data_IF_073378483795
#
_entry.id   IF_073378483795
#
_cell.length_a   1.000
_cell.length_b   1.000
_cell.length_c   1.000
_cell.angle_alpha   90.00
_cell.angle_beta   90.00
_cell.angle_gamma   90.00
#
_symmetry.space_group_name_H-M   'P 1'
#
loop_
_entity.id
_entity.type
_entity.pdbx_description
1 polymer ?
#
# COMPACT_ATOMS: atom_id res chain seq x y z
N UNK A 1 13.86 16.88 -7.70
CA UNK A 1 13.67 17.59 -5.81
C UNK A 1 14.08 16.94 -4.74
N UNK A 2 14.42 18.25 -3.91
CA UNK A 2 15.01 17.37 -2.54
C UNK A 2 13.69 17.50 -1.80
N UNK A 3 13.20 16.71 -1.58
CA UNK A 3 11.97 16.33 -0.65
C UNK A 3 12.63 16.79 0.73
N UNK A 4 11.56 17.16 1.53
CA UNK A 4 12.11 17.19 3.22
C UNK A 4 11.21 16.25 3.82
N UNK A 5 11.64 15.59 5.00
CA UNK A 5 11.18 13.94 5.61
C UNK A 5 11.00 14.78 7.11
N UNK A 6 9.90 14.47 8.13
CA UNK A 6 10.20 14.93 9.17
C UNK A 6 9.59 13.48 9.87
N UNK A 7 10.35 12.79 10.55
CA UNK A 7 10.41 11.80 11.22
C UNK A 7 10.54 11.94 13.03
N UNK A 8 9.54 11.64 13.63
CA UNK A 8 9.27 11.82 15.02
C UNK A 8 9.49 10.14 15.42
N UNK A 9 10.66 10.24 16.66
CA UNK A 9 10.76 8.66 17.23
C UNK A 9 11.49 9.07 18.13
N UNK A 10 10.84 8.86 19.75
CA UNK A 10 11.45 8.90 20.67
C UNK A 10 12.57 8.02 21.41
N UNK A 11 12.72 7.00 20.06
CA UNK A 11 14.13 5.85 19.85
C UNK A 11 14.98 6.63 19.11
N UNK A 12 16.40 7.66 19.62
CA UNK A 12 16.79 8.00 18.92
C UNK A 12 17.95 7.44 18.25
N UNK A 13 18.26 5.73 18.55
CA UNK A 13 18.84 4.89 17.41
C UNK A 13 17.83 4.84 16.13
N UNK A 14 16.58 4.88 16.40
CA UNK A 14 15.61 4.47 15.35
C UNK A 14 15.46 5.64 14.53
N UNK A 15 15.42 6.72 15.21
CA UNK A 15 15.40 8.36 14.21
C UNK A 15 16.14 8.60 13.72
N UNK A 16 17.21 8.49 14.00
CA UNK A 16 18.75 8.78 13.80
C UNK A 16 18.99 7.67 12.41
N UNK A 17 18.67 6.36 12.64
CA UNK A 17 18.77 5.35 11.04
C UNK A 17 17.73 6.06 10.11
N UNK A 18 16.49 6.36 10.52
CA UNK A 18 16.18 6.11 9.33
C UNK A 18 16.15 7.70 8.58
N UNK A 19 16.54 8.50 9.63
CA UNK A 19 16.76 9.89 9.52
C UNK A 19 18.68 9.73 7.91
N UNK A 20 19.27 8.80 8.06
CA UNK A 20 20.30 8.41 7.77
C UNK A 20 20.08 7.48 5.92
N UNK A 21 19.10 6.63 6.15
CA UNK A 21 18.16 6.26 5.14
C UNK A 21 17.72 8.02 3.97
N UNK A 22 16.82 8.05 4.56
CA UNK A 22 16.46 9.47 3.57
C UNK A 22 17.40 9.98 3.16
N UNK A 23 18.31 10.72 3.98
CA UNK A 23 19.83 11.38 3.47
C UNK A 23 19.95 10.55 2.09
N UNK A 24 20.78 9.66 2.56
CA UNK A 24 21.10 8.19 1.41
C UNK A 24 20.33 8.57 0.35
N UNK A 25 19.01 8.59 0.67
CA UNK A 25 17.85 8.89 -0.53
C UNK A 25 18.16 10.06 -1.25
N UNK A 26 18.98 11.21 -0.82
CA UNK A 26 19.13 12.40 -1.58
C UNK A 26 17.83 13.40 -0.94
N UNK A 27 16.90 13.12 -0.16
CA UNK A 27 15.95 13.41 0.49
C UNK A 27 16.54 14.40 1.76
N UNK A 28 16.11 15.29 2.64
CA UNK A 28 16.05 16.04 4.19
C UNK A 28 15.60 15.12 4.93
N UNK A 29 15.76 15.27 5.97
CA UNK A 29 15.51 14.66 7.24
C UNK A 29 15.46 15.61 8.42
N UNK A 30 14.33 15.93 9.00
CA UNK A 30 14.12 16.97 10.08
C UNK A 30 13.65 15.22 10.63
N UNK A 31 14.39 15.42 12.10
CA UNK A 31 13.97 14.70 13.32
C UNK A 31 13.83 15.26 14.55
N UNK A 32 12.38 14.87 15.26
CA UNK A 32 12.07 14.99 16.31
C UNK A 32 12.31 14.12 17.28
N UNK A 33 12.35 14.09 18.60
CA UNK A 33 12.26 12.80 19.50
C UNK A 33 10.89 12.72 20.40
N UNK A 34 9.99 14.34 19.99
CA UNK A 34 8.43 14.05 20.72
C UNK A 34 7.74 14.72 20.04
N UNK A 35 6.23 14.74 20.59
CA UNK A 35 5.33 15.64 19.36
C UNK A 35 5.53 16.57 19.52
N UNK A 36 5.43 17.51 20.31
CA UNK A 36 5.54 19.25 20.97
C UNK A 36 6.86 19.73 19.98
N UNK A 37 7.94 18.62 19.65
CA UNK A 37 8.69 19.46 18.85
C UNK A 37 8.38 19.06 17.66
N UNK A 38 7.83 17.70 16.99
CA UNK A 38 7.58 17.99 15.43
C UNK A 38 6.61 19.37 15.46
N UNK A 39 5.60 19.06 15.90
CA UNK A 39 4.57 20.18 16.08
C UNK A 39 4.93 21.87 15.44
N UNK A 40 6.05 22.28 16.78
CA UNK A 40 6.70 23.13 16.43
C UNK A 40 7.54 23.06 15.45
N UNK A 41 7.81 22.13 14.64
CA UNK A 41 8.84 22.08 13.43
C UNK A 41 7.93 22.36 12.31
N UNK A 42 6.58 21.62 12.02
CA UNK A 42 5.54 22.32 11.62
C UNK A 42 5.48 23.25 11.89
N UNK A 43 4.98 24.24 12.64
CA UNK A 43 4.85 25.95 12.21
C UNK A 43 5.90 26.27 11.55
N UNK A 44 7.12 25.83 12.08
CA UNK A 44 8.46 27.12 10.77
C UNK A 44 8.87 26.42 9.38
N UNK A 45 8.56 25.43 9.38
CA UNK A 45 9.10 24.48 7.93
C UNK A 45 7.61 23.55 7.31
N UNK A 46 7.84 23.61 6.17
CA UNK A 46 6.88 22.87 5.59
C UNK A 46 7.97 21.25 5.26
N UNK A 47 6.68 20.06 4.95
CA UNK A 47 7.12 19.00 4.95
C UNK A 47 6.78 17.92 3.69
N UNK A 48 7.15 16.90 3.29
CA UNK A 48 6.54 16.43 1.97
C UNK A 48 6.06 14.95 2.43
N UNK A 49 6.51 14.26 3.82
CA UNK A 49 6.39 13.46 4.27
C UNK A 49 6.53 13.96 5.62
N UNK A 50 5.96 12.73 6.69
CA UNK A 50 5.39 12.46 7.75
C UNK A 50 6.23 11.21 7.84
N UNK A 51 6.88 10.57 8.65
CA UNK A 51 7.18 9.45 9.52
C UNK A 51 7.26 9.69 10.64
N UNK A 52 6.19 8.92 11.66
CA UNK A 52 5.98 8.46 13.08
C UNK A 52 5.06 7.53 13.82
N UNK A 53 6.32 7.31 14.66
CA UNK A 53 6.20 6.47 15.96
C UNK A 53 5.07 6.96 16.34
N UNK A 54 3.88 5.91 16.66
CA UNK A 54 2.79 5.62 17.01
C UNK A 54 2.63 5.51 18.95
N UNK A 55 3.25 5.18 19.28
CA UNK A 55 3.49 5.47 21.07
C UNK A 55 4.91 6.14 21.11
N UNK A 56 4.50 7.55 21.38
CA UNK A 56 4.83 8.47 22.06
C UNK A 56 4.85 8.95 23.20
N UNK A 57 5.92 9.40 23.86
CA UNK A 57 5.68 10.16 25.39
C UNK A 57 4.94 11.02 25.29
N UNK A 58 3.73 11.79 25.74
CA UNK A 58 2.89 12.82 26.10
C UNK A 58 2.33 12.91 24.46
N UNK A 59 2.25 13.41 23.49
CA UNK A 59 1.07 13.79 22.13
C UNK A 59 1.72 12.42 21.57
N UNK A 60 0.75 11.51 21.29
CA UNK A 60 0.99 10.35 21.09
C UNK A 60 1.01 10.55 19.26
N UNK A 61 1.65 9.52 18.03
CA UNK A 61 2.22 9.58 16.71
C UNK A 61 0.17 10.15 15.96
N UNK A 62 -0.35 9.26 16.68
CA UNK A 62 -1.91 9.62 16.08
C UNK A 62 -2.47 11.02 15.95
N UNK A 63 -2.22 11.81 16.95
CA UNK A 63 -2.29 13.62 17.48
C UNK A 63 -1.65 13.75 16.52
N UNK A 64 -0.13 13.94 16.19
CA UNK A 64 0.93 13.97 15.21
C UNK A 64 0.41 14.09 13.93
N UNK A 65 -0.01 13.14 13.54
CA UNK A 65 -0.91 12.90 12.03
C UNK A 65 -1.72 13.55 12.00
N UNK A 66 -2.68 13.69 12.67
CA UNK A 66 -3.74 14.66 13.27
C UNK A 66 -3.86 16.25 12.28
N UNK A 67 -2.61 16.41 13.53
CA UNK A 67 -2.35 18.13 13.29
C UNK A 67 -0.97 18.23 11.84
N UNK A 68 -0.90 17.03 11.41
CA UNK A 68 0.24 16.90 10.27
C UNK A 68 -0.49 17.35 8.74
N UNK A 69 -1.63 16.31 8.97
CA UNK A 69 -2.57 16.39 7.59
C UNK A 69 -3.65 17.75 7.63
N UNK A 70 -3.91 18.24 8.92
CA UNK A 70 -4.46 19.49 8.86
C UNK A 70 -3.37 20.56 8.29
N UNK A 71 -2.69 20.77 8.53
CA UNK A 71 -1.50 21.75 8.23
C UNK A 71 -0.95 21.24 6.65
N UNK A 72 -0.99 20.29 6.28
CA UNK A 72 -0.59 19.75 4.84
C UNK A 72 -1.30 18.47 4.18
N UNK A 73 -2.42 18.98 3.97
CA UNK A 73 -3.47 17.63 3.77
C UNK A 73 -2.77 17.28 2.21
N UNK A 74 -2.28 17.59 1.20
CA UNK A 74 -1.45 16.81 0.31
C UNK A 74 -0.17 16.24 0.71
N UNK A 75 0.12 16.45 2.03
CA UNK A 75 1.25 15.94 2.08
C UNK A 75 0.80 14.30 2.81
N UNK A 76 1.89 13.50 2.51
CA UNK A 76 1.53 11.93 2.77
C UNK A 76 2.10 11.74 3.59
N UNK A 77 1.69 10.90 4.79
CA UNK A 77 2.11 10.12 6.13
C UNK A 77 2.49 8.72 6.42
N UNK A 78 3.39 8.44 6.94
CA UNK A 78 4.12 6.66 8.09
C UNK A 78 3.65 7.05 8.99
N UNK A 79 3.26 5.76 9.22
CA UNK A 79 3.21 4.99 10.92
C UNK A 79 3.82 4.47 10.95
N UNK A 80 4.93 4.03 11.72
CA UNK A 80 5.69 3.28 11.89
C UNK A 80 5.86 3.00 13.60
N UNK A 81 4.98 1.65 13.89
CA UNK A 81 5.48 1.23 15.17
C UNK A 81 6.02 -0.22 16.02
N UNK A 82 6.34 -0.61 16.99
CA UNK A 82 6.73 -1.82 17.61
C UNK A 82 5.26 -2.70 18.02
N UNK A 83 4.32 -1.85 17.94
CA UNK A 83 2.90 -2.38 19.02
C UNK A 83 2.00 -2.52 17.74
N UNK A 84 1.66 -3.21 16.56
CA UNK A 84 0.67 -2.48 15.81
C UNK A 84 -0.41 -3.58 16.28
N UNK A 85 -1.49 -2.84 16.23
CA UNK A 85 -3.26 -3.56 16.09
C UNK A 85 -3.81 -2.94 15.43
N UNK A 86 -5.37 -3.61 15.02
CA UNK A 86 -5.89 -3.78 14.32
C UNK A 86 -6.43 -2.12 14.19
N UNK A 87 -6.98 -1.88 15.62
CA UNK A 87 -7.37 -0.42 16.00
C UNK A 87 -6.15 0.51 15.58
N UNK A 88 -5.12 0.79 15.80
CA UNK A 88 -3.94 2.00 15.69
C UNK A 88 -3.79 2.04 14.30
N UNK A 89 -3.69 1.06 13.57
CA UNK A 89 -3.73 0.92 12.31
C UNK A 89 -5.25 1.73 11.78
N UNK A 90 -6.29 1.29 11.74
CA UNK A 90 -7.44 1.57 10.95
C UNK A 90 -7.47 3.49 11.70
N UNK A 91 -7.24 3.72 12.82
CA UNK A 91 -7.00 5.29 13.51
C UNK A 91 -6.51 5.75 12.83
N UNK A 92 -5.15 5.27 12.31
CA UNK A 92 -3.45 6.19 11.96
C UNK A 92 -4.50 6.12 10.16
N UNK A 93 -4.67 5.27 9.81
CA UNK A 93 -5.62 5.03 8.26
C UNK A 93 -6.77 5.90 7.99
N UNK A 94 -7.64 6.01 8.75
CA UNK A 94 -8.36 7.08 8.99
C UNK A 94 -8.41 8.45 8.78
N UNK A 95 -7.61 8.79 9.32
CA UNK A 95 -7.00 10.08 9.49
C UNK A 95 -5.69 10.35 8.41
N UNK A 96 -5.99 9.82 7.35
CA UNK A 96 -4.95 9.58 5.70
C UNK A 96 -3.37 9.25 5.99
N UNK A 97 -2.76 8.18 6.94
CA UNK A 97 -1.86 7.85 7.01
C UNK A 97 -1.70 7.39 5.54
N UNK A 98 -0.90 6.98 4.73
CA UNK A 98 -0.74 6.53 3.62
C UNK A 98 0.00 5.22 3.74
N UNK A 99 0.80 4.59 4.73
CA UNK A 99 1.17 3.32 4.99
C UNK A 99 1.40 3.18 6.26
N UNK A 100 0.97 2.19 7.19
CA UNK A 100 1.61 2.00 8.05
C UNK A 100 2.30 0.47 8.77
N UNK A 101 3.98 0.76 8.98
CA UNK A 101 4.92 -0.09 8.87
C UNK A 101 5.52 -0.44 10.51
N UNK A 102 5.21 -1.62 10.64
CA UNK A 102 5.49 -2.63 11.57
C UNK A 102 7.33 -2.54 12.16
N UNK A 103 7.69 -2.25 13.09
CA UNK A 103 9.17 -2.84 13.93
C UNK A 103 9.08 -4.10 14.27
N UNK A 104 10.04 -5.28 13.90
CA UNK A 104 11.38 -4.06 13.47
C UNK A 104 10.80 -4.45 12.01
N UNK A 105 11.55 -3.70 10.80
CA UNK A 105 11.63 -3.46 9.71
C UNK A 105 13.39 -3.59 8.58
N UNK A 106 12.94 -3.97 7.87
CA UNK A 106 14.49 -4.07 7.18
C UNK A 106 14.61 -2.56 6.43
N UNK A 107 15.85 -2.24 6.16
CA UNK A 107 15.73 -1.11 5.66
C UNK A 107 15.17 -0.68 4.18
N UNK A 108 14.90 -1.81 3.18
CA UNK A 108 14.74 -1.78 2.29
C UNK A 108 13.05 -1.60 2.27
N UNK A 109 12.25 -2.03 3.24
CA UNK A 109 10.85 -1.72 3.26
C UNK A 109 10.84 -0.35 3.79
N UNK A 110 11.64 0.32 4.21
CA UNK A 110 11.04 1.65 4.73
C UNK A 110 11.79 2.64 3.27
N UNK A 111 12.59 2.21 2.20
CA UNK A 111 13.22 2.87 1.00
C UNK A 111 11.84 2.76 0.24
N UNK A 112 11.35 1.59 0.04
CA UNK A 112 10.39 1.36 -0.62
C UNK A 112 9.21 2.15 -0.55
N UNK A 113 8.76 2.21 0.73
CA UNK A 113 7.64 3.44 0.82
C UNK A 113 8.12 4.65 1.22
N UNK A 114 9.06 5.08 1.20
CA UNK A 114 9.49 6.18 1.40
C UNK A 114 8.96 7.18 -0.65
N UNK A 115 10.23 5.71 -1.17
CA UNK A 115 9.90 6.26 -2.54
C UNK A 115 8.68 6.46 -3.01
N UNK A 116 7.56 5.67 -2.54
CA UNK A 116 6.51 5.61 -3.40
C UNK A 116 5.91 6.61 -2.80
N UNK A 117 5.79 6.99 -1.67
CA UNK A 117 5.18 8.15 -0.94
C UNK A 117 5.23 9.42 -2.21
N UNK A 118 6.79 9.89 -1.85
CA UNK A 118 7.31 10.74 -2.99
C UNK A 118 7.42 10.84 -4.48
N UNK A 119 6.88 9.74 -4.72
CA UNK A 119 6.51 9.60 -6.43
C UNK A 119 5.00 9.77 -6.49
N UNK A 120 4.22 9.55 -4.97
CA UNK A 120 3.21 10.10 -5.26
C UNK A 120 2.64 11.50 -5.12
N UNK A 121 3.94 11.96 -4.40
CA UNK A 121 3.61 13.49 -3.88
C UNK A 121 4.01 14.58 -5.38
N UNK A 122 4.97 13.21 -5.87
CA UNK A 122 5.33 14.13 -7.13
C UNK A 122 4.13 14.28 -8.42
N UNK A 123 2.85 13.77 -8.09
CA UNK A 123 1.66 13.88 -9.13
C UNK A 123 1.87 12.71 -10.21
N UNK A 124 2.39 11.65 -9.66
CA UNK A 124 3.35 10.63 -10.76
C UNK A 124 2.00 9.39 -9.91
N UNK A 125 1.44 9.01 -9.03
CA UNK A 125 1.21 7.83 -8.86
C UNK A 125 -0.43 7.60 -10.31
N UNK A 126 0.05 6.41 -10.87
CA UNK A 126 -0.84 5.88 -11.61
C UNK A 126 -1.86 6.92 -12.32
N UNK A 127 -1.13 8.26 -12.94
CA UNK A 127 -2.13 8.66 -14.04
C UNK A 127 -2.72 8.13 -15.22
N UNK A 128 -3.54 7.85 -15.17
CA UNK A 128 -4.49 7.14 -16.85
C UNK A 128 -4.07 5.85 -16.54
N UNK A 129 -3.80 5.16 -15.50
CA UNK A 129 -3.59 3.83 -15.04
C UNK A 129 -5.09 3.14 -14.29
N UNK A 130 -5.49 2.04 -14.58
CA UNK A 130 -6.92 1.60 -14.21
C UNK A 130 -6.85 -0.02 -13.26
N UNK A 131 -7.49 -0.16 -12.22
CA UNK A 131 -7.75 -1.31 -11.47
C UNK A 131 -9.08 -1.66 -12.01
N UNK A 132 -9.18 -3.22 -12.56
CA UNK A 132 -10.23 -4.19 -12.02
C UNK A 132 -10.37 -5.01 -11.12
N UNK A 133 -11.31 -4.22 -10.74
CA UNK A 133 -11.81 -5.26 -8.82
C UNK A 133 -12.71 -6.10 -9.32
N UNK A 134 -12.02 -7.63 -9.13
CA UNK A 134 -13.51 -8.82 -9.16
C UNK A 134 -13.71 -9.51 -8.05
N UNK A 135 -15.05 -8.93 -7.39
CA UNK A 135 -15.81 -9.54 -6.07
C UNK A 135 -17.09 -8.98 -6.20
N UNK A 136 -17.74 -9.81 -5.90
CA UNK A 136 -19.27 -10.22 -5.67
C UNK A 136 -19.82 -9.98 -4.88
N UNK A 137 -19.40 -9.67 -3.17
CA UNK A 137 -19.82 -9.29 -2.40
C UNK A 137 -19.99 -7.48 -2.49
N UNK A 138 -21.59 -7.09 -2.60
CA UNK A 138 -21.70 -5.64 -3.34
C UNK A 138 -21.20 -4.45 -2.00
N UNK A 139 -21.18 -4.83 -0.80
CA UNK A 139 -20.49 -3.99 0.14
C UNK A 139 -18.91 -3.75 0.20
N UNK A 140 -18.35 -4.53 -0.26
CA UNK A 140 -16.61 -5.21 -0.04
C UNK A 140 -16.36 -4.73 -1.23
N UNK A 141 -16.74 -4.70 -2.42
CA UNK A 141 -16.68 -3.81 -4.23
C UNK A 141 -16.63 -2.33 -4.00
N UNK A 142 -17.88 -1.85 -3.40
CA UNK A 142 -18.05 -0.39 -2.44
C UNK A 142 -16.72 0.11 -2.04
N UNK A 143 -16.46 -0.77 -0.69
CA UNK A 143 -15.25 -0.43 -0.25
C UNK A 143 -14.02 -0.63 -1.03
N UNK A 144 -13.72 -1.54 -1.73
CA UNK A 144 -12.66 -1.00 -1.87
C UNK A 144 -12.61 -0.02 -3.78
N UNK A 145 -14.20 0.18 -4.24
CA UNK A 145 -13.89 1.08 -5.24
C UNK A 145 -13.93 2.58 -4.22
N UNK A 146 -14.23 2.86 -3.40
CA UNK A 146 -14.08 4.03 -2.35
C UNK A 146 -12.35 4.54 -1.58
N UNK A 147 -11.51 3.02 -1.90
CA UNK A 147 -10.31 3.32 -0.96
C UNK A 147 -9.34 3.54 -1.93
N UNK A 148 -9.62 3.26 -3.73
CA UNK A 148 -9.27 3.47 -4.51
C UNK A 148 -9.56 4.88 -5.27
N UNK A 149 -10.92 5.43 -5.13
CA UNK A 149 -11.52 7.02 -5.61
C UNK A 149 -10.33 7.59 -4.24
N UNK A 150 -10.58 7.50 -2.96
CA UNK A 150 -9.29 8.29 -2.04
C UNK A 150 -7.82 8.76 -2.54
N UNK A 151 -7.60 7.78 -3.55
CA UNK A 151 -6.16 7.65 -4.05
C UNK A 151 -6.43 8.28 -5.69
N UNK A 152 -6.93 8.70 -6.41
CA UNK A 152 -7.68 8.71 -7.74
C UNK A 152 -7.00 7.92 -8.39
N UNK A 153 -7.22 6.22 -8.13
CA UNK A 153 -6.80 5.62 -8.98
C UNK A 153 -8.86 4.89 -9.82
N UNK A 154 -8.61 5.25 -11.21
CA UNK A 154 -9.73 4.74 -11.44
C UNK A 154 -10.25 3.25 -11.27
N UNK A 155 -11.08 2.93 -10.66
CA UNK A 155 -11.70 1.08 -10.55
C UNK A 155 -12.81 1.51 -11.10
N UNK A 156 -12.83 -0.19 -12.07
CA UNK A 156 -13.79 -0.86 -12.88
C UNK A 156 -14.02 -2.12 -11.48
N UNK A 157 -15.50 -2.55 -11.42
CA UNK A 157 -15.49 -3.48 -10.67
C UNK A 157 -16.47 -4.69 -11.75
N UNK A 158 -15.80 -5.43 -11.72
CA UNK A 158 -17.04 -6.80 -11.93
C UNK A 158 -17.57 -7.31 -11.35
N UNK A 159 -18.98 -8.50 -10.90
CA UNK A 159 -18.99 -9.03 -9.86
C UNK A 159 -19.02 -10.58 -10.50
N UNK A 160 -18.44 -10.96 -11.61
CA UNK A 160 -17.94 -12.51 -11.83
C UNK A 160 -17.05 -12.18 -12.43
N UNK A 161 -16.17 -13.57 -12.80
CA UNK A 161 -14.44 -13.47 -14.02
C UNK A 161 -15.23 -13.37 -15.11
N UNK A 162 -16.61 -13.94 -15.43
CA UNK A 162 -17.03 -13.87 -16.82
C UNK A 162 -17.21 -12.38 -16.98
N UNK A 163 -17.70 -11.36 -16.44
CA UNK A 163 -17.99 -9.96 -16.62
C UNK A 163 -16.63 -9.09 -16.30
N UNK A 164 -15.63 -9.51 -15.56
CA UNK A 164 -14.52 -9.37 -15.83
C UNK A 164 -13.66 -9.17 -17.39
N UNK A 165 -13.89 -10.67 -17.72
CA UNK A 165 -13.28 -11.13 -18.79
C UNK A 165 -13.95 -10.16 -20.21
N UNK A 166 -15.08 -9.91 -19.95
CA UNK A 166 -16.28 -8.98 -21.05
C UNK A 166 -15.51 -8.01 -20.71
N UNK A 167 -15.26 -7.08 -19.93
CA UNK A 167 -15.28 -5.73 -19.39
C UNK A 167 -13.45 -5.40 -19.88
N UNK A 168 -12.65 -6.43 -19.70
CA UNK A 168 -11.20 -6.61 -20.09
C UNK A 168 -10.90 -6.70 -21.70
N UNK A 169 -11.62 -6.87 -22.30
CA UNK A 169 -12.31 -7.27 -24.22
C UNK A 169 -12.44 -5.46 -24.16
N UNK A 170 -13.12 -4.98 -23.82
CA UNK A 170 -13.47 -3.55 -23.80
C UNK A 170 -12.71 -2.33 -24.14
N UNK A 171 -11.68 -2.25 -22.73
CA UNK A 171 -10.59 -1.86 -22.00
C UNK A 171 -10.01 -2.46 -21.06
N UNK A 172 -8.53 -2.83 -21.64
CA UNK A 172 -7.31 -3.47 -21.01
C UNK A 172 -7.42 -2.58 -19.38
N UNK A 173 -7.28 -3.21 -18.29
CA UNK A 173 -6.93 -2.91 -17.16
C UNK A 173 -5.05 -2.92 -16.77
N UNK A 174 -4.59 -1.95 -15.63
CA UNK A 174 -3.06 -2.00 -15.56
C UNK A 174 -3.19 -3.07 -14.57
N UNK A 175 -3.95 -3.39 -13.87
CA UNK A 175 -3.87 -4.17 -12.90
C UNK A 175 -5.13 -5.19 -12.92
N UNK A 176 -5.45 -6.32 -12.23
CA UNK A 176 -6.82 -7.15 -11.70
C UNK A 176 -6.62 -7.10 -10.54
N UNK A 177 -7.44 -6.89 -9.58
CA UNK A 177 -7.34 -7.15 -8.21
C UNK A 177 -8.93 -8.47 -7.75
N UNK A 178 -8.71 -9.48 -7.97
CA UNK A 178 -9.78 -10.64 -8.32
C UNK A 178 -9.96 -10.87 -6.79
N UNK A 179 -11.36 -11.44 -6.01
CA UNK A 179 -11.76 -12.65 -4.89
C UNK A 179 -11.41 -13.70 -5.76
N UNK A 180 -11.10 -14.98 -4.53
CA UNK A 180 -11.31 -16.21 -5.32
C UNK A 180 -12.39 -16.93 -4.80
N UNK A 181 -13.13 -16.64 -4.39
CA UNK A 181 -14.53 -17.23 -3.85
C UNK A 181 -15.73 -16.84 -5.07
N UNK A 182 -14.85 -16.43 -6.14
CA UNK A 182 -16.38 -15.59 -7.28
C UNK A 182 -17.11 -16.98 -7.51
N UNK A 183 -18.35 -16.23 -7.65
CA UNK A 183 -19.23 -17.15 -8.63
C UNK A 183 -19.15 -17.82 -9.59
N UNK A 184 -19.73 -18.99 -10.35
CA UNK A 184 -19.39 -19.40 -11.36
C UNK A 184 -17.72 -20.02 -11.83
N UNK A 185 -16.80 -19.09 -11.94
CA UNK A 185 -15.78 -20.16 -12.03
C UNK A 185 -14.67 -19.11 -10.89
N UNK A 186 -14.23 -19.61 -10.59
CA UNK A 186 -13.27 -19.16 -9.37
C UNK A 186 -12.00 -18.10 -9.94
N UNK A 187 -11.61 -17.38 -8.85
CA UNK A 187 -10.32 -16.45 -9.21
C UNK A 187 -9.54 -16.84 -9.76
N UNK A 188 -8.56 -17.70 -9.27
CA UNK A 188 -7.73 -18.59 -10.06
C UNK A 188 -7.91 -19.19 -11.09
N UNK A 189 -8.97 -19.64 -11.88
CA UNK A 189 -9.57 -20.06 -13.01
C UNK A 189 -9.13 -18.32 -13.78
N UNK A 190 -10.25 -17.17 -13.03
CA UNK A 190 -9.83 -16.46 -14.10
C UNK A 190 -8.29 -15.76 -14.14
N UNK A 191 -7.49 -15.81 -13.37
CA UNK A 191 -5.78 -16.08 -13.44
C UNK A 191 -5.27 -16.82 -14.32
N UNK A 192 -5.56 -17.64 -14.56
CA UNK A 192 -5.64 -18.89 -15.57
C UNK A 192 -5.54 -18.41 -17.05
N UNK A 193 -6.87 -17.99 -17.12
CA UNK A 193 -7.41 -16.98 -18.78
C UNK A 193 -6.58 -16.03 -18.97
N UNK A 194 -6.35 -15.42 -17.83
CA UNK A 194 -5.75 -14.03 -18.34
C UNK A 194 -4.48 -14.35 -18.67
N UNK A 195 -3.66 -15.06 -17.88
CA UNK A 195 -2.44 -15.65 -18.15
C UNK A 195 -2.18 -16.15 -19.40
N UNK A 196 -2.93 -17.01 -19.80
CA UNK A 196 -2.60 -17.59 -20.97
C UNK A 196 -3.29 -17.21 -22.50
N UNK A 197 -3.99 -15.78 -22.13
CA UNK A 197 -4.16 -14.58 -22.76
C UNK A 197 -2.85 -14.06 -23.90
N UNK A 198 -2.29 -14.20 -24.45
CA UNK A 198 -1.36 -13.22 -25.46
C UNK A 198 -1.26 -12.20 -25.16
N UNK A 199 -2.59 -11.28 -25.32
CA UNK A 199 -2.72 -9.92 -25.39
C UNK A 199 -3.03 -9.61 -23.84
N UNK A 200 -3.10 -10.34 -22.72
CA UNK A 200 -3.57 -10.19 -21.28
C UNK A 200 -2.89 -10.77 -20.36
N UNK A 201 -1.76 -11.52 -20.81
CA UNK A 201 -0.92 -12.46 -19.91
C UNK A 201 -0.15 -11.52 -18.75
N UNK A 202 0.49 -10.15 -19.48
CA UNK A 202 1.39 -9.56 -18.79
C UNK A 202 0.47 -8.56 -17.77
N UNK A 203 -0.67 -8.38 -18.00
CA UNK A 203 -1.25 -7.75 -16.57
C UNK A 203 -1.41 -8.12 -15.23
N UNK A 204 -0.87 -7.34 -14.09
CA UNK A 204 -0.69 -7.81 -13.08
C UNK A 204 -2.22 -8.81 -12.38
N UNK A 205 -1.67 -9.82 -11.38
CA UNK A 205 -3.24 -10.16 -11.23
C UNK A 205 -2.97 -10.81 -9.62
N UNK A 206 -3.71 -9.78 -8.93
CA UNK A 206 -3.49 -9.88 -7.38
C UNK A 206 -4.71 -10.91 -6.86
N UNK A 207 -4.44 -11.86 -6.41
CA UNK A 207 -5.60 -12.55 -5.63
C UNK A 207 -5.52 -12.45 -4.19
N UNK A 208 -7.18 -12.41 -4.20
CA UNK A 208 -7.51 -12.48 -2.78
C UNK A 208 -7.69 -13.74 -2.07
N UNK A 209 -7.56 -14.63 -0.72
CA UNK A 209 -7.81 -15.69 -0.60
C UNK A 209 -8.73 -15.67 1.19
N UNK A 210 -9.25 -16.46 1.43
CA UNK A 210 -9.51 -17.07 2.80
C UNK A 210 -8.51 -17.66 3.43
N UNK A 211 -8.65 -17.05 4.27
CA UNK A 211 -7.48 -17.76 5.62
C UNK A 211 -7.68 -19.14 6.04
N UNK A 212 -8.70 -19.64 5.69
CA UNK A 212 -9.08 -21.46 5.81
C UNK A 212 -8.63 -21.96 4.74
N UNK A 213 -7.63 -21.78 4.04
CA UNK A 213 -6.78 -22.70 2.70
C UNK A 213 -5.94 -22.40 3.18
N UNK A 214 -5.45 -23.11 3.81
CA UNK A 214 -4.34 -23.31 4.64
C UNK A 214 -2.74 -23.38 3.49
N UNK A 215 -1.35 -22.68 4.62
CA UNK A 215 -0.24 -22.26 4.05
C UNK A 215 0.25 -23.33 2.85
N UNK A 216 -0.32 -24.56 3.10
CA UNK A 216 0.11 -25.43 1.95
C UNK A 216 -0.68 -25.90 0.89
N UNK A 217 -1.77 -25.20 0.75
CA UNK A 217 -2.80 -25.25 -0.56
C UNK A 217 -2.70 -24.03 -1.33
N UNK A 218 -2.30 -23.14 -0.57
CA UNK A 218 -2.02 -21.41 -1.07
C UNK A 218 -0.76 -21.56 -2.45
N UNK A 219 0.21 -22.17 -1.71
CA UNK A 219 1.40 -22.41 -2.37
C UNK A 219 1.50 -23.04 -3.73
N UNK A 220 0.50 -24.05 -4.00
CA UNK A 220 0.62 -25.26 -4.39
C UNK A 220 -0.41 -24.32 -6.23
N UNK A 221 -1.40 -24.16 -5.05
CA UNK A 221 -2.23 -23.10 -6.17
C UNK A 221 -1.41 -21.49 -7.19
N UNK A 222 -0.77 -20.71 -5.99
CA UNK A 222 -0.01 -20.14 -6.32
C UNK A 222 1.15 -20.08 -7.65
N UNK A 223 1.90 -21.74 -7.54
CA UNK A 223 2.72 -21.80 -8.72
C UNK A 223 1.38 -22.31 -9.95
N UNK A 224 0.59 -22.56 -10.32
CA UNK A 224 -0.41 -22.99 -11.18
C UNK A 224 -1.39 -21.96 -11.70
N UNK A 225 -1.70 -21.02 -10.77
CA UNK A 225 -2.75 -20.01 -11.59
C UNK A 225 -1.79 -18.81 -12.14
N UNK A 226 -0.50 -18.63 -11.62
CA UNK A 226 0.60 -17.92 -12.63
C UNK A 226 -0.01 -15.98 -12.41
N UNK A 227 -1.06 -16.15 -10.49
CA UNK A 227 -0.86 -14.87 -10.21
C UNK A 227 0.47 -14.55 -9.88
N UNK A 228 0.61 -12.99 -9.33
CA UNK A 228 2.18 -12.31 -9.52
C UNK A 228 1.91 -11.85 -7.79
N UNK A 229 0.48 -12.01 -7.23
CA UNK A 229 0.92 -11.75 -5.80
C UNK A 229 -0.63 -12.86 -5.05
N UNK A 230 -0.62 -13.08 -3.83
CA UNK A 230 -1.89 -13.76 -2.65
C UNK A 230 -1.54 -12.51 -1.76
N UNK A 231 -3.11 -12.07 -1.20
CA UNK A 231 -3.95 -11.32 -0.13
C UNK A 231 -4.08 -12.20 0.41
N UNK A 232 -3.88 -12.46 1.97
CA UNK A 232 -5.18 -13.43 2.77
C UNK A 232 -5.90 -12.11 3.52
N UNK A 233 -7.29 -12.56 3.02
CA UNK A 233 -8.75 -12.12 4.16
C UNK A 233 -8.87 -12.54 5.38
N UNK A 234 -9.32 -11.75 6.61
CA UNK A 234 -9.63 -10.14 6.00
C UNK A 234 -8.43 -9.58 5.71
N UNK A 235 -8.10 -9.02 4.64
CA UNK A 235 -7.18 -8.38 3.81
C UNK A 235 -6.88 -6.71 4.71
N UNK A 236 -6.04 -6.08 5.08
CA UNK A 236 -6.25 -4.44 5.41
C UNK A 236 -5.95 -3.67 4.20
N UNK A 237 -6.94 -2.72 4.02
CA UNK A 237 -6.81 -1.70 3.39
C UNK A 237 -5.91 -1.64 2.44
N UNK A 238 -4.96 -0.84 3.85
CA UNK A 238 -3.35 -0.12 3.05
C UNK A 238 -2.63 -1.69 2.58
N UNK A 239 -2.78 -3.03 3.00
CA UNK A 239 -1.86 -3.94 2.68
C UNK A 239 -2.77 -4.05 1.06
N UNK A 240 -3.74 -4.23 0.64
CA UNK A 240 -4.47 -4.03 -0.41
C UNK A 240 -3.72 -2.53 -1.79
N UNK A 241 -3.76 -1.42 -0.68
CA UNK A 241 -3.41 -0.20 -1.62
C UNK A 241 -1.97 -0.66 -1.87
N UNK A 242 -1.05 -0.56 -0.87
CA UNK A 242 0.18 -1.03 -1.27
C UNK A 242 0.72 -1.60 -2.22
N UNK A 243 0.17 -3.25 -2.21
CA UNK A 243 0.35 -4.10 -3.75
C UNK A 243 -0.25 -3.21 -4.87
N UNK A 244 -0.84 -3.10 -4.91
CA UNK A 244 -1.79 -2.02 -6.07
C UNK A 244 -0.97 -1.12 -6.29
N UNK A 245 -0.37 0.19 -5.49
CA UNK A 245 0.05 0.18 -6.38
C UNK A 245 1.81 0.46 -6.50
N UNK A 246 2.26 -0.85 -5.64
CA UNK A 246 3.16 -1.27 -6.06
C UNK A 246 3.91 -1.71 -7.62
N UNK A 247 2.58 -2.50 -8.17
CA UNK A 247 2.37 -3.10 -9.86
C UNK A 247 1.54 -2.33 -10.15
N UNK A 248 1.34 -0.71 -10.51
CA UNK A 248 0.94 0.16 -11.58
C UNK A 248 1.81 1.20 -11.22
N UNK A 249 3.34 1.27 -10.53
CA UNK A 249 4.00 2.02 -10.57
C UNK A 249 5.18 1.09 -9.99
N UNK A 250 5.77 0.23 -11.07
CA UNK A 250 6.92 -1.10 -10.67
C UNK A 250 8.12 0.15 -11.33
N UNK A 251 8.68 0.56 -10.01
CA UNK A 251 10.28 1.15 -9.53
C UNK A 251 10.89 0.32 -10.29
N UNK A 252 11.95 1.11 -11.48
CA UNK A 252 12.69 0.39 -12.10
C UNK A 252 13.99 0.07 -11.22
N UNK A 253 13.80 -1.41 -10.45
CA UNK A 253 14.56 -1.73 -9.70
C UNK A 253 14.72 -3.03 -10.19
N UNK A 254 15.58 -4.20 -10.17
CA UNK A 254 15.04 -5.58 -10.81
C UNK A 254 15.30 -5.87 -8.75
N UNK A 255 14.90 -7.39 -8.89
CA UNK A 255 14.90 -8.51 -8.20
C UNK A 255 14.16 -8.12 -6.43
N UNK A 256 12.90 -8.89 -7.32
CA UNK A 256 11.99 -9.61 -6.23
C UNK A 256 11.33 -10.93 -6.64
N UNK A 257 12.29 -11.94 -7.06
CA UNK A 257 11.45 -13.67 -7.63
C UNK A 257 12.06 -13.89 -6.36
N UNK A 258 12.08 -13.73 -5.33
CA UNK A 258 12.76 -15.13 -4.56
C UNK A 258 12.07 -14.15 -2.82
N UNK A 259 10.83 -14.40 -2.35
CA UNK A 259 10.56 -14.52 -1.60
C UNK A 259 9.37 -15.13 -1.51
N UNK A 260 9.56 -16.13 -1.97
CA UNK A 260 8.22 -17.40 -1.39
C UNK A 260 9.27 -18.94 -1.76
N UNK A 261 10.03 -18.72 0.01
CA UNK A 261 10.27 -20.04 0.57
C UNK A 261 11.09 -19.87 1.59
N UNK A 262 10.10 -19.56 2.51
CA UNK A 262 10.09 -19.85 3.98
C UNK A 262 8.90 -20.67 4.79
#
# INVERSE_FOLDING_TARGET
MKSRILVVDDEEAISRTIGRIIMKMGHEAALAAQGEEAVRMMQDQNFDLLITDLKLPGMGGIEILKHFKEKFPDSLAVVITGYPTLETAQAALRLGAWEYLAKPFEVADLETVVHACLEVKAGVPCQGKTVLVVEDHPAFSRFLSELFSLRKIPCVVAASGEEALKRMGESKPDLVLADIGLPGCSGLELCRKIKNDPAMKNIPVVLMTATYIGHAGIAEEANHSGADLFIAKPADPYEICYYVLRFLNPTGGAGDKDRTEQ
#
